data_IF_017193314079
#
_entry.id   IF_017193314079
#
_cell.length_a   1.000
_cell.length_b   1.000
_cell.length_c   1.000
_cell.angle_alpha   90.00
_cell.angle_beta   90.00
_cell.angle_gamma   90.00
#
_symmetry.space_group_name_H-M   'P 1'
#
loop_
_entity.id
_entity.type
_entity.pdbx_description
1 polymer ?
#
# COMPACT_ATOMS: atom_id res chain seq x y z
N UNK A 1 23.70 -10.16 77.11
CA UNK A 1 23.85 -11.68 76.66
C UNK A 1 23.11 -11.93 75.87
N UNK A 2 23.07 -12.20 74.81
CA UNK A 2 21.92 -12.64 73.40
C UNK A 2 20.79 -12.30 73.33
N UNK A 3 20.40 -11.78 72.01
CA UNK A 3 19.05 -12.63 71.54
C UNK A 3 19.00 -11.69 69.93
N UNK A 4 20.01 -12.95 68.78
CA UNK A 4 19.23 -12.10 67.31
C UNK A 4 17.86 -13.13 67.37
N UNK A 5 17.16 -12.45 66.58
CA UNK A 5 16.09 -13.00 65.89
C UNK A 5 15.66 -11.99 64.68
N UNK A 6 15.60 -12.81 63.32
CA UNK A 6 15.10 -12.75 62.05
C UNK A 6 14.69 -11.35 61.51
N UNK A 7 15.10 -11.20 60.19
CA UNK A 7 14.61 -11.06 59.13
C UNK A 7 14.54 -12.49 58.18
N UNK A 8 13.61 -12.42 58.14
CA UNK A 8 12.93 -13.63 56.98
C UNK A 8 11.37 -13.63 57.20
N UNK A 9 10.45 -12.76 56.04
CA UNK A 9 9.61 -13.39 55.51
C UNK A 9 9.30 -12.31 54.40
N UNK A 10 9.82 -12.36 53.48
CA UNK A 10 9.43 -11.84 51.91
C UNK A 10 9.63 -12.19 50.46
N UNK A 11 10.41 -13.75 50.65
CA UNK A 11 10.59 -14.47 49.28
C UNK A 11 10.02 -15.49 48.89
N UNK A 12 8.67 -16.24 50.19
CA UNK A 12 8.58 -17.55 49.45
C UNK A 12 6.94 -17.49 49.61
N UNK A 13 7.00 -16.07 48.68
CA UNK A 13 5.54 -16.54 48.04
C UNK A 13 5.24 -15.93 46.42
N UNK A 14 6.61 -15.62 45.53
CA UNK A 14 5.91 -15.51 44.54
C UNK A 14 6.36 -17.23 43.80
N UNK A 15 6.22 -18.08 43.61
CA UNK A 15 6.90 -19.12 43.68
C UNK A 15 5.92 -19.82 43.34
N UNK A 16 4.81 -20.08 44.24
CA UNK A 16 3.85 -21.09 44.22
C UNK A 16 2.49 -20.29 43.09
N UNK A 17 2.69 -19.20 43.16
CA UNK A 17 1.86 -17.91 42.21
C UNK A 17 2.77 -18.27 40.48
N UNK A 18 3.52 -18.23 40.52
CA UNK A 18 4.51 -18.54 39.32
C UNK A 18 3.83 -19.68 38.82
N UNK A 19 3.98 -20.87 39.27
CA UNK A 19 3.80 -22.63 39.28
C UNK A 19 2.60 -22.44 38.79
N UNK A 20 1.42 -21.74 39.56
CA UNK A 20 0.07 -21.88 39.23
C UNK A 20 -0.29 -21.34 38.38
N UNK A 21 0.22 -20.18 37.55
CA UNK A 21 0.53 -19.15 36.25
C UNK A 21 0.44 -20.33 34.81
N UNK A 22 1.84 -20.78 35.39
CA UNK A 22 2.69 -22.07 34.24
C UNK A 22 1.61 -23.51 34.14
N UNK A 23 0.90 -23.74 35.24
CA UNK A 23 -0.06 -25.24 34.96
C UNK A 23 -1.68 -24.70 34.66
N UNK A 24 -1.69 -23.05 34.68
CA UNK A 24 -2.82 -22.90 34.27
C UNK A 24 -2.66 -22.82 32.65
N UNK A 25 -1.69 -21.89 32.30
CA UNK A 25 -0.98 -21.86 31.03
C UNK A 25 -0.81 -23.26 29.94
N UNK A 26 -0.55 -24.54 30.62
CA UNK A 26 -0.36 -25.51 30.31
C UNK A 26 -1.76 -26.01 29.28
N UNK A 27 -2.72 -26.28 30.63
CA UNK A 27 -4.50 -26.28 30.88
C UNK A 27 -5.03 -26.13 29.68
N UNK A 28 -5.02 -24.28 29.49
CA UNK A 28 -5.49 -23.69 28.55
C UNK A 28 -4.93 -23.46 26.98
N UNK A 29 -3.72 -23.86 27.01
CA UNK A 29 -2.66 -24.36 26.02
C UNK A 29 -3.35 -25.83 25.48
N UNK A 30 -3.21 -27.03 26.25
CA UNK A 30 -3.67 -28.23 26.03
C UNK A 30 -5.27 -28.37 25.62
N UNK A 31 -5.92 -27.30 25.86
CA UNK A 31 -7.30 -27.46 25.78
C UNK A 31 -7.20 -26.18 24.03
N UNK A 32 -7.48 -25.78 23.99
CA UNK A 32 -7.69 -24.80 23.38
C UNK A 32 -5.98 -24.22 21.93
N UNK A 33 -5.13 -25.03 22.26
CA UNK A 33 -4.31 -25.22 21.26
C UNK A 33 -2.86 -23.94 21.69
N UNK A 34 -1.57 -24.54 21.12
CA UNK A 34 -0.42 -23.47 21.91
C UNK A 34 -0.57 -22.42 21.14
N UNK A 35 -0.37 -21.37 22.15
CA UNK A 35 -0.18 -19.85 22.09
C UNK A 35 -1.86 -19.07 22.45
N UNK A 36 -2.56 -19.83 23.02
CA UNK A 36 -4.14 -19.67 23.62
C UNK A 36 -4.02 -18.69 24.79
N UNK A 37 -2.97 -18.97 25.41
CA UNK A 37 -2.52 -18.54 26.80
C UNK A 37 -1.21 -17.97 26.84
N UNK A 38 -0.78 -16.61 26.64
CA UNK A 38 0.83 -16.76 26.81
C UNK A 38 0.74 -14.59 27.39
N UNK A 39 2.74 -14.77 27.64
CA UNK A 39 2.64 -13.48 28.33
C UNK A 39 3.00 -12.67 27.33
N UNK A 40 2.54 -11.52 27.05
CA UNK A 40 2.46 -10.09 26.17
C UNK A 40 3.58 -9.90 25.94
N UNK A 41 4.89 -9.80 26.60
CA UNK A 41 5.54 -9.67 26.36
C UNK A 41 6.74 -10.85 26.25
N UNK A 42 6.30 -11.84 25.78
CA UNK A 42 7.34 -13.27 25.55
C UNK A 42 7.28 -13.96 23.89
N UNK A 43 6.30 -12.94 23.39
CA UNK A 43 6.72 -12.32 21.84
C UNK A 43 8.01 -11.33 22.01
N UNK A 44 9.20 -11.65 21.92
CA UNK A 44 10.03 -11.07 20.94
C UNK A 44 9.56 -10.92 20.05
N UNK A 45 9.54 -8.87 19.13
CA UNK A 45 8.41 -8.28 18.70
C UNK A 45 7.34 -9.12 17.94
N UNK A 46 6.41 -8.33 18.50
CA UNK A 46 5.04 -8.05 17.43
C UNK A 46 5.90 -7.17 16.69
N UNK A 47 6.52 -7.41 15.77
CA UNK A 47 6.80 -7.47 14.41
C UNK A 47 5.43 -6.89 13.37
N UNK A 48 4.57 -5.78 13.59
CA UNK A 48 3.43 -6.03 12.63
C UNK A 48 3.59 -6.56 11.26
N UNK A 49 3.33 -7.25 10.74
CA UNK A 49 3.77 -7.98 9.41
C UNK A 49 2.70 -6.68 8.37
N UNK A 50 3.51 -5.52 7.70
CA UNK A 50 2.82 -4.66 6.73
C UNK A 50 2.72 -4.85 5.35
N UNK A 51 2.02 -4.55 4.41
CA UNK A 51 1.83 -4.45 2.95
C UNK A 51 2.09 -2.81 2.62
N UNK A 52 3.08 -2.31 1.54
CA UNK A 52 3.03 -0.94 1.54
C UNK A 52 2.16 -0.17 0.83
N UNK A 53 1.63 1.04 0.82
CA UNK A 53 0.71 1.95 0.12
C UNK A 53 0.78 2.57 -0.82
N UNK A 54 2.21 2.37 -1.62
CA UNK A 54 2.96 2.88 -2.89
C UNK A 54 2.95 4.20 -2.56
N UNK A 55 2.86 4.27 -1.42
CA UNK A 55 2.86 6.08 -0.62
C UNK A 55 3.42 6.01 0.32
N UNK A 56 4.66 6.85 0.49
CA UNK A 56 5.90 6.55 1.41
C UNK A 56 5.58 7.63 2.43
N UNK A 57 4.79 8.91 2.26
CA UNK A 57 3.94 9.73 3.30
C UNK A 57 3.29 8.92 4.13
N UNK A 58 2.01 7.93 3.38
CA UNK A 58 1.34 7.51 4.10
C UNK A 58 1.67 6.36 4.86
N UNK A 59 2.72 5.32 4.03
CA UNK A 59 3.43 4.71 5.52
C UNK A 59 4.02 4.85 6.54
N UNK A 60 4.96 6.05 6.37
CA UNK A 60 5.10 6.58 7.67
C UNK A 60 4.07 7.53 8.50
N UNK A 61 3.19 7.87 8.01
CA UNK A 61 1.76 8.03 8.54
C UNK A 61 1.18 7.11 9.28
N UNK A 62 1.05 5.89 8.71
CA UNK A 62 0.61 4.59 9.70
C UNK A 62 1.06 4.17 11.20
N UNK A 63 2.66 4.64 11.23
CA UNK A 63 3.66 4.22 12.26
C UNK A 63 4.10 3.05 11.81
N UNK A 64 3.86 2.11 11.44
CA UNK A 64 3.85 0.68 11.67
C UNK A 64 4.55 -0.02 10.12
N UNK A 65 4.30 1.11 8.57
CA UNK A 65 5.30 1.58 7.68
C UNK A 65 4.22 1.06 6.35
N UNK A 66 3.01 0.87 6.56
CA UNK A 66 2.02 0.02 5.96
C UNK A 66 0.83 -0.25 6.63
N UNK A 67 -0.28 -1.11 5.43
CA UNK A 67 -1.14 -1.53 5.59
C UNK A 67 -1.05 -3.11 6.37
N UNK A 68 -1.67 -2.97 7.74
CA UNK A 68 -1.35 -4.32 8.42
C UNK A 68 -2.15 -5.70 7.79
N UNK A 69 -1.41 -6.81 7.84
CA UNK A 69 -1.37 -7.78 7.68
C UNK A 69 -2.40 -8.48 8.94
N UNK A 70 -3.04 -9.61 9.17
CA UNK A 70 -4.06 -9.98 9.57
C UNK A 70 -4.99 -8.93 10.76
N UNK A 71 -5.56 -7.96 9.82
CA UNK A 71 -6.29 -6.68 10.17
C UNK A 71 -7.11 -6.54 8.87
N UNK A 72 -8.24 -5.63 9.26
CA UNK A 72 -9.21 -5.21 8.60
C UNK A 72 -8.66 -3.87 8.77
N UNK A 73 -8.79 -2.77 7.42
CA UNK A 73 -8.82 -1.50 7.21
C UNK A 73 -9.82 -1.09 6.17
N UNK A 74 -10.34 -0.01 6.75
CA UNK A 74 -11.53 0.66 5.84
C UNK A 74 -10.67 2.00 5.07
N UNK A 75 -10.90 1.76 4.01
CA UNK A 75 -11.07 3.29 2.95
C UNK A 75 -12.29 3.66 2.58
N UNK A 76 -12.34 5.26 3.10
CA UNK A 76 -13.63 5.80 2.94
C UNK A 76 -13.43 6.96 2.00
N UNK A 77 -14.52 7.52 1.66
CA UNK A 77 -14.54 8.58 1.21
C UNK A 77 -15.47 8.91 0.18
N UNK A 78 -15.51 10.45 -0.52
CA UNK A 78 -16.77 10.86 -1.50
C UNK A 78 -16.04 9.80 -2.99
N UNK A 79 -17.09 10.10 -4.14
CA UNK A 79 -16.93 9.14 -5.03
C UNK A 79 -15.42 10.41 -5.74
N UNK A 80 -14.60 9.58 -6.72
CA UNK A 80 -13.38 9.81 -7.41
C UNK A 80 -12.49 10.73 -6.00
N UNK A 81 -12.55 10.12 -5.12
CA UNK A 81 -11.30 10.66 -3.92
C UNK A 81 -10.27 9.93 -3.97
N UNK A 82 -10.41 8.84 -5.50
CA UNK A 82 -9.07 7.77 -5.19
C UNK A 82 -8.84 6.66 -4.22
N UNK A 83 -10.16 6.16 -3.49
CA UNK A 83 -9.73 5.10 -3.17
C UNK A 83 -9.91 3.57 -3.79
N UNK A 84 -9.99 3.72 -4.65
CA UNK A 84 -9.91 2.34 -5.46
C UNK A 84 -8.20 2.48 -6.08
N UNK A 85 -7.99 3.70 -6.38
CA UNK A 85 -6.41 4.15 -6.83
C UNK A 85 -5.64 3.82 -6.08
N UNK A 86 -5.84 4.21 -4.48
CA UNK A 86 -4.86 3.79 -3.40
C UNK A 86 -4.68 2.72 -3.28
N UNK A 87 -5.88 1.61 -3.17
CA UNK A 87 -6.03 0.37 -3.08
C UNK A 87 -5.38 -0.48 -4.17
N UNK A 88 -5.14 0.25 -5.60
CA UNK A 88 -4.38 -0.80 -6.56
C UNK A 88 -3.24 -0.51 -6.41
N UNK A 89 -2.80 0.07 -5.86
CA UNK A 89 -1.50 0.64 -5.73
C UNK A 89 -0.90 -0.08 -3.92
N UNK A 90 -2.04 -0.42 -3.40
CA UNK A 90 -1.46 -1.74 -2.35
C UNK A 90 -1.36 -3.19 -2.45
N UNK A 91 -2.39 -3.41 -3.85
CA UNK A 91 -2.57 -4.46 -4.21
C UNK A 91 -1.05 -5.04 -5.32
N UNK A 92 -0.80 -3.73 -5.88
CA UNK A 92 0.42 -3.98 -6.72
C UNK A 92 1.83 -3.98 -5.93
N UNK A 93 1.93 -3.26 -4.86
CA UNK A 93 3.12 -3.90 -4.10
C UNK A 93 2.91 -4.83 -2.77
N UNK A 94 1.42 -5.37 -2.85
CA UNK A 94 1.55 -6.82 -2.38
C UNK A 94 2.26 -8.00 -3.32
N UNK A 95 1.71 -7.76 -4.54
CA UNK A 95 1.96 -8.21 -6.17
C UNK A 95 3.79 -8.25 -6.08
N UNK A 96 4.46 -7.39 -5.94
CA UNK A 96 5.69 -7.11 -6.13
C UNK A 96 6.43 -7.78 -4.93
N UNK A 97 5.85 -7.76 -3.88
CA UNK A 97 6.61 -8.30 -2.98
C UNK A 97 6.51 -10.61 -2.93
N UNK A 98 5.76 -10.58 -4.38
CA UNK A 98 5.17 -11.95 -4.11
C UNK A 98 4.55 -12.44 -3.70
N UNK A 99 3.67 -11.70 -3.27
CA UNK A 99 2.50 -11.65 -2.82
C UNK A 99 1.40 -11.98 -3.31
N UNK A 100 -0.08 -12.63 -3.12
CA UNK A 100 -1.21 -12.86 -3.90
C UNK A 100 -2.22 -12.16 -3.58
N UNK A 101 -2.98 -11.72 -4.57
CA UNK A 101 -4.15 -10.71 -4.08
C UNK A 101 -5.47 -11.16 -4.54
N UNK A 102 -6.39 -10.79 -4.18
CA UNK A 102 -8.05 -11.11 -4.05
C UNK A 102 -8.78 -9.74 -4.25
N UNK A 103 -9.84 -9.30 -5.63
CA UNK A 103 -10.29 -8.62 -5.57
C UNK A 103 -11.88 -8.63 -5.96
N UNK A 104 -12.78 -8.75 -4.93
CA UNK A 104 -14.38 -8.41 -4.34
C UNK A 104 -14.95 -7.14 -5.46
N UNK A 105 -15.33 -7.40 -6.21
CA UNK A 105 -15.86 -5.91 -7.49
C UNK A 105 -17.70 -5.93 -7.48
N UNK A 106 -18.07 -5.68 -5.85
CA UNK A 106 -19.73 -5.36 -5.95
C UNK A 106 -19.84 -4.25 -6.77
N UNK A 107 -19.08 -3.27 -7.06
CA UNK A 107 -19.62 -2.46 -7.73
C UNK A 107 -19.38 -2.77 -9.48
N UNK A 108 -18.83 -3.83 -10.01
CA UNK A 108 -18.42 -3.92 -11.12
C UNK A 108 -17.92 -2.85 -11.80
N UNK A 109 -16.73 -2.08 -11.20
CA UNK A 109 -16.15 -0.94 -11.73
C UNK A 109 -14.88 -0.77 -12.21
N UNK A 110 -14.20 -2.11 -11.86
CA UNK A 110 -12.90 -2.64 -11.80
C UNK A 110 -12.51 -2.25 -13.48
N UNK A 111 -11.36 -1.30 -13.89
CA UNK A 111 -11.36 -1.44 -14.83
C UNK A 111 -9.53 -1.88 -14.77
N UNK A 112 -9.20 -2.89 -15.99
CA UNK A 112 -8.07 -4.22 -15.82
C UNK A 112 -6.58 -2.71 -16.46
N UNK A 113 -7.43 -1.83 -17.46
CA UNK A 113 -6.35 -1.05 -17.95
C UNK A 113 -5.47 -0.12 -17.47
N UNK A 114 -6.17 0.73 -16.37
CA UNK A 114 -6.06 1.21 -15.84
C UNK A 114 -5.29 0.49 -14.15
N UNK A 115 -5.82 -0.45 -13.85
CA UNK A 115 -5.07 -1.62 -13.18
C UNK A 115 -3.84 -1.58 -13.15
N UNK A 116 -3.24 -2.38 -14.29
CA UNK A 116 -2.20 -2.41 -14.79
C UNK A 116 -1.19 -1.36 -15.14
N UNK A 117 -1.92 0.10 -15.73
CA UNK A 117 -0.77 1.00 -15.38
C UNK A 117 -0.91 1.51 -13.94
N UNK A 118 -1.21 1.03 -13.11
CA UNK A 118 -0.60 1.47 -11.80
C UNK A 118 0.21 0.52 -11.07
N UNK A 119 0.83 -0.01 -12.04
CA UNK A 119 1.82 -1.56 -11.83
C UNK A 119 0.99 -2.64 -10.93
N UNK A 120 -0.22 -3.01 -11.14
CA UNK A 120 -1.02 -4.48 -10.78
C UNK A 120 -0.84 -5.13 -11.95
N UNK A 121 -0.22 -6.39 -11.34
CA UNK A 121 -0.29 -7.75 -12.71
C UNK A 121 -1.61 -8.16 -12.41
N UNK A 122 -1.97 -7.94 -13.89
CA UNK A 122 -3.93 -8.12 -13.90
C UNK A 122 -3.63 -10.15 -14.22
N UNK A 123 -2.82 -10.69 -14.48
CA UNK A 123 -2.52 -12.31 -15.33
C UNK A 123 -2.79 -12.79 -13.60
N UNK A 124 -2.03 -12.32 -12.59
CA UNK A 124 -2.17 -12.81 -11.39
C UNK A 124 -3.14 -12.15 -10.32
N UNK A 125 -3.96 -11.46 -10.77
CA UNK A 125 -4.34 -11.05 -9.69
C UNK A 125 -6.50 -11.76 -9.80
N UNK A 126 -6.86 -12.07 -8.83
CA UNK A 126 -8.28 -13.12 -8.52
C UNK A 126 -9.27 -11.61 -8.68
N UNK A 127 -10.24 -11.41 -9.10
CA UNK A 127 -11.27 -11.38 -9.12
C UNK A 127 -12.54 -11.89 -8.99
N UNK A 128 -13.57 -11.30 -8.20
CA UNK A 128 -14.92 -11.74 -8.09
C UNK A 128 -15.97 -10.79 -8.59
N UNK A 129 -17.08 -10.98 -9.06
CA UNK A 129 -17.79 -10.32 -9.14
C UNK A 129 -19.45 -10.67 -8.61
N UNK A 130 -19.76 -10.11 -7.24
CA UNK A 130 -20.53 -11.24 -6.64
C UNK A 130 -22.21 -10.30 -6.81
N UNK A 131 -22.99 -11.44 -7.04
CA UNK A 131 -24.70 -10.99 -7.50
C UNK A 131 -25.15 -10.57 -5.83
N UNK A 132 -24.49 -10.70 -4.55
CA UNK A 132 -25.13 -10.40 -3.41
C UNK A 132 -24.29 -10.21 -2.53
N UNK A 133 -24.17 -9.52 -1.50
CA UNK A 133 -23.64 -8.51 -0.44
C UNK A 133 -23.47 -10.36 0.46
N UNK A 134 -24.33 -11.53 0.54
CA UNK A 134 -23.85 -12.44 1.21
C UNK A 134 -22.92 -13.18 0.47
N UNK A 135 -23.07 -13.56 -0.81
CA UNK A 135 -22.04 -14.00 -2.03
C UNK A 135 -20.60 -13.61 -1.73
N UNK A 136 -20.43 -12.14 -1.88
CA UNK A 136 -19.52 -11.40 -1.55
C UNK A 136 -18.89 -11.52 -0.13
N UNK A 137 -19.28 -11.57 0.90
CA UNK A 137 -18.89 -11.95 2.28
C UNK A 137 -18.60 -13.56 2.33
N UNK A 138 -19.37 -14.38 1.67
CA UNK A 138 -18.95 -16.09 1.89
C UNK A 138 -17.63 -16.43 0.75
N UNK A 139 -17.39 -15.58 -0.85
CA UNK A 139 -16.26 -15.52 -0.96
C UNK A 139 -14.90 -15.00 -0.39
N UNK A 140 -15.22 -14.19 0.40
CA UNK A 140 -14.00 -13.14 1.39
C UNK A 140 -14.06 -14.81 2.51
N UNK A 141 -14.18 -14.97 3.22
CA UNK A 141 -14.64 -16.04 4.02
C UNK A 141 -13.50 -17.26 3.20
N UNK A 142 -14.02 -17.68 2.06
CA UNK A 142 -13.02 -18.59 1.89
C UNK A 142 -11.68 -18.74 1.43
N UNK A 143 -11.84 -17.06 0.71
CA UNK A 143 -10.31 -16.78 0.09
C UNK A 143 -9.30 -16.46 1.37
N UNK A 144 -9.91 -15.97 2.62
CA UNK A 144 -8.66 -15.31 3.40
C UNK A 144 -8.53 -16.98 4.07
N UNK A 145 -9.50 -17.66 4.54
CA UNK A 145 -9.55 -19.27 5.13
C UNK A 145 -8.22 -20.02 4.48
N UNK A 146 -8.41 -19.67 2.80
CA UNK A 146 -6.81 -20.33 2.51
C UNK A 146 -5.80 -20.21 2.76
N UNK A 147 -5.38 -19.06 3.14
CA UNK A 147 -4.26 -18.66 3.58
C UNK A 147 -3.35 -18.81 2.85
N UNK A 148 -3.90 -18.69 1.29
CA UNK A 148 -3.37 -18.62 -0.15
C UNK A 148 -3.02 -16.84 -0.04
N UNK A 149 -3.78 -15.86 0.33
CA UNK A 149 -4.15 -14.58 -0.31
C UNK A 149 -3.26 -13.80 0.63
N UNK A 150 -2.07 -12.67 0.38
CA UNK A 150 -1.93 -11.90 0.89
C UNK A 150 -2.88 -10.57 1.73
N UNK A 151 -3.58 -9.93 0.29
CA UNK A 151 -4.49 -9.30 0.33
C UNK A 151 -6.08 -9.41 -0.04
N UNK A 152 -6.81 -9.02 0.49
CA UNK A 152 -7.99 -9.24 -0.61
C UNK A 152 -9.00 -7.61 -0.20
N UNK A 153 -9.51 -7.61 -1.07
CA UNK A 153 -10.17 -6.19 -1.71
C UNK A 153 -11.32 -6.38 -1.78
N UNK A 154 -12.61 -5.32 -1.11
CA UNK A 154 -14.06 -5.42 -1.47
C UNK A 154 -14.53 -4.12 -2.16
N UNK A 155 -14.57 -3.92 -2.93
CA UNK A 155 -14.95 -2.82 -3.43
C UNK A 155 -16.87 -2.66 -4.42
N UNK A 156 -17.40 -2.42 -3.43
CA UNK A 156 -17.42 -1.57 -2.09
C UNK A 156 -18.47 -2.10 -0.70
N UNK A 157 -18.59 -1.42 0.28
CA UNK A 157 -19.44 -1.53 1.27
C UNK A 157 -20.70 -1.55 0.94
N UNK A 158 -21.09 -0.26 0.01
CA UNK A 158 -22.20 0.19 -0.28
C UNK A 158 -22.70 -1.00 -1.13
N UNK A 159 -22.49 -1.04 -1.75
CA UNK A 159 -22.58 -2.33 -3.13
C UNK A 159 -22.65 -3.82 -2.44
N UNK A 160 -22.79 -4.06 -1.45
CA UNK A 160 -23.37 -5.71 -0.43
C UNK A 160 -24.73 -5.56 -0.24
N UNK A 161 -25.37 -5.58 -1.36
CA UNK A 161 -26.67 -5.88 -1.09
C UNK A 161 -27.27 -7.11 -0.56
N UNK A 162 -28.21 -6.92 0.65
CA UNK A 162 -28.67 -8.71 1.03
C UNK A 162 -29.14 -9.26 -0.15
N UNK A 163 -29.66 -10.23 -0.52
CA UNK A 163 -30.61 -11.22 -1.40
C UNK A 163 -31.73 -10.64 -1.57
N UNK A 164 -32.12 -10.57 0.28
CA UNK A 164 -33.71 -10.06 0.47
C UNK A 164 -34.07 -8.88 -0.21
N UNK A 165 -33.01 -7.75 -0.07
CA UNK A 165 -33.25 -6.29 -0.48
C UNK A 165 -33.28 -6.63 -2.17
N UNK A 166 -32.63 -7.33 -3.24
CA UNK A 166 -32.29 -7.65 -4.21
C UNK A 166 -33.93 -8.24 -4.95
N UNK A 167 -34.07 -8.97 -3.98
CA UNK A 167 -35.70 -9.70 -4.16
C UNK A 167 -37.10 -9.19 -4.22
N UNK A 168 -37.03 -7.50 -3.39
CA UNK A 168 -37.91 -6.86 -3.09
C UNK A 168 -38.10 -5.87 -4.03
N UNK A 169 -38.94 -5.19 -3.77
CA UNK A 169 -39.52 -4.38 -5.46
C UNK A 169 -39.35 -2.81 -4.85
N UNK A 170 -38.82 -2.24 -5.81
CA UNK A 170 -38.49 -0.70 -5.79
C UNK A 170 -39.49 -0.24 -4.91
N UNK A 171 -38.88 0.18 -3.88
CA UNK A 171 -39.60 1.22 -2.49
C UNK A 171 -40.08 0.57 -1.19
N UNK A 172 -39.65 -0.64 -1.37
CA UNK A 172 -40.08 -1.84 0.14
C UNK A 172 -38.53 -1.43 1.15
N UNK A 173 -39.46 -1.10 2.64
CA UNK A 173 -38.76 -0.94 3.21
C UNK A 173 -37.60 -1.90 4.48
N UNK A 174 -36.67 -2.28 3.55
CA UNK A 174 -35.17 -2.75 4.20
C UNK A 174 -34.97 -2.18 4.92
N UNK A 175 -35.02 -2.52 6.50
CA UNK A 175 -34.75 -1.93 7.33
C UNK A 175 -33.30 -2.33 8.06
N UNK A 176 -32.45 -1.84 8.04
CA UNK A 176 -30.74 -2.35 8.24
C UNK A 176 -30.51 -3.50 8.39
N UNK A 177 -31.17 -4.36 6.79
CA UNK A 177 -30.55 -5.28 6.29
C UNK A 177 -28.89 -5.57 6.67
N UNK A 178 -28.12 -4.52 5.45
CA UNK A 178 -27.14 -4.34 5.10
C UNK A 178 -26.14 -4.04 6.61
N UNK A 179 -26.45 -3.36 7.60
CA UNK A 179 -25.63 -3.50 8.51
C UNK A 179 -25.74 -4.75 9.61
N UNK A 180 -27.12 -5.42 9.67
CA UNK A 180 -26.61 -6.84 10.19
C UNK A 180 -26.28 -7.58 9.66
N UNK A 181 -25.80 -7.62 8.16
CA UNK A 181 -25.01 -8.80 7.07
C UNK A 181 -23.69 -8.11 7.81
N UNK A 182 -23.49 -7.46 7.72
CA UNK A 182 -22.47 -6.73 7.86
C UNK A 182 -21.55 -6.87 9.23
N UNK A 183 -22.65 -6.62 10.20
CA UNK A 183 -22.04 -7.04 11.81
C UNK A 183 -21.92 -8.41 12.06
N UNK A 184 -22.92 -9.59 11.39
CA UNK A 184 -22.55 -10.78 11.25
C UNK A 184 -21.25 -11.60 10.61
N UNK A 185 -21.32 -11.04 9.75
CA UNK A 185 -19.93 -11.88 8.98
C UNK A 185 -18.33 -11.05 9.33
N UNK A 186 -18.36 -10.00 9.77
CA UNK A 186 -17.27 -9.12 10.43
C UNK A 186 -16.56 -9.79 12.19
N UNK A 187 -18.16 -10.48 12.57
CA UNK A 187 -17.60 -11.06 13.84
C UNK A 187 -16.83 -12.59 13.72
N UNK A 188 -17.39 -13.03 12.35
CA UNK A 188 -16.78 -14.33 12.31
C UNK A 188 -15.68 -13.98 11.16
N UNK A 189 -15.42 -13.33 10.44
CA UNK A 189 -14.07 -13.40 9.66
C UNK A 189 -12.67 -12.31 10.28
N UNK A 190 -13.13 -12.17 11.35
CA UNK A 190 -12.12 -11.23 12.39
C UNK A 190 -11.10 -11.92 12.99
N UNK A 191 -11.55 -13.73 13.74
CA UNK A 191 -10.68 -14.22 13.85
C UNK A 191 -9.68 -15.21 12.62
N UNK A 192 -10.53 -15.33 11.71
CA UNK A 192 -9.67 -15.65 10.31
C UNK A 192 -9.00 -15.40 9.37
N UNK A 193 -8.93 -13.57 9.90
CA UNK A 193 -8.17 -12.82 9.00
C UNK A 193 -7.29 -12.79 10.10
N UNK A 194 -7.19 -12.25 11.54
CA UNK A 194 -6.19 -12.25 12.22
C UNK A 194 -5.02 -13.91 12.00
N UNK A 195 -5.82 -15.02 11.89
CA UNK A 195 -5.01 -16.51 12.29
C UNK A 195 -4.04 -16.20 10.98
N UNK A 196 -4.84 -16.15 9.41
CA UNK A 196 -4.41 -16.20 7.82
C UNK A 196 -3.20 -14.73 7.69
N UNK A 197 -3.26 -14.15 8.26
CA UNK A 197 -2.33 -13.18 8.24
C UNK A 197 -2.79 -12.52 6.78
N UNK A 198 -3.89 -12.51 6.49
CA UNK A 198 -4.21 -11.96 4.97
C UNK A 198 -4.58 -10.19 5.48
N UNK A 199 -4.31 -9.51 4.87
CA UNK A 199 -4.84 -7.67 4.62
C UNK A 199 -6.30 -7.82 4.37
N UNK A 200 -7.18 -7.52 5.04
CA UNK A 200 -8.40 -7.05 4.47
C UNK A 200 -8.90 -6.02 4.39
N UNK A 201 -9.49 -5.42 3.23
CA UNK A 201 -9.57 -3.86 3.28
C UNK A 201 -10.75 -3.84 2.68
N UNK A 202 -11.65 -2.66 3.16
CA UNK A 202 -12.93 -2.57 3.11
C UNK A 202 -12.80 -1.32 2.20
N UNK A 203 -13.50 -0.96 1.14
CA UNK A 203 -13.52 0.39 0.19
C UNK A 203 -14.99 0.84 0.96
N UNK A 204 -15.47 1.86 1.29
CA UNK A 204 -17.07 2.48 1.20
C UNK A 204 -16.85 3.66 0.81
N UNK A 205 -17.76 4.35 0.86
CA UNK A 205 -18.79 5.96 0.80
C UNK A 205 -19.17 6.75 1.44
N UNK A 206 -19.05 7.38 1.54
CA UNK A 206 -19.76 8.84 2.40
C UNK A 206 -21.62 8.35 1.84
N UNK A 207 -21.98 8.83 3.52
CA UNK A 207 -23.60 9.46 3.08
C UNK A 207 -23.44 10.85 4.22
N UNK A 208 -24.77 11.42 3.92
CA UNK A 208 -25.59 12.37 4.66
C UNK A 208 -26.17 11.59 5.78
N UNK A 209 -25.97 11.73 6.48
CA UNK A 209 -26.94 11.40 7.81
C UNK A 209 -27.96 12.94 8.10
N UNK A 210 -29.61 12.26 7.63
CA UNK A 210 -30.23 13.57 7.47
C UNK A 210 -30.66 13.72 8.93
N UNK A 211 -30.62 13.06 9.41
CA UNK A 211 -31.74 12.91 11.35
C UNK A 211 -30.86 13.56 12.17
N UNK A 212 -29.65 14.06 11.88
CA UNK A 212 -29.20 15.11 12.41
C UNK A 212 -28.98 16.75 12.06
N UNK A 213 -29.94 16.75 11.36
CA UNK A 213 -30.48 18.19 11.08
C UNK A 213 -31.72 18.78 12.32
N UNK A 214 -31.68 18.24 13.41
CA UNK A 214 -32.65 18.92 14.53
C UNK A 214 -32.30 20.14 15.38
N UNK A 215 -30.96 20.44 15.46
CA UNK A 215 -30.02 21.67 16.79
C UNK A 215 -29.01 22.02 16.14
N UNK A 216 -29.48 23.12 15.23
CA UNK A 216 -27.90 23.58 14.52
C UNK A 216 -26.88 22.97 13.89
N UNK A 217 -26.70 21.68 14.25
CA UNK A 217 -25.55 21.29 13.30
C UNK A 217 -25.98 20.69 11.78
N UNK A 218 -25.09 20.87 10.92
CA UNK A 218 -25.55 19.67 9.52
C UNK A 218 -25.12 18.60 9.63
N UNK A 219 -25.95 18.13 8.39
CA UNK A 219 -26.23 16.91 8.15
C UNK A 219 -24.55 16.53 8.40
N UNK A 220 -24.20 15.12 9.60
CA UNK A 220 -23.07 14.53 9.73
C UNK A 220 -22.64 13.50 8.27
N UNK A 221 -21.56 13.21 8.46
CA UNK A 221 -21.41 12.37 7.07
C UNK A 221 -21.62 11.15 7.87
N UNK A 222 -21.78 9.89 7.25
CA UNK A 222 -21.42 8.49 7.65
C UNK A 222 -20.80 7.80 7.07
N UNK A 223 -20.72 6.50 7.19
CA UNK A 223 -20.23 5.24 5.82
C UNK A 223 -21.36 4.77 6.10
N UNK A 224 -21.62 3.98 4.53
CA UNK A 224 -22.35 2.64 4.84
C UNK A 224 -22.15 1.12 5.56
N UNK A 225 -22.99 0.08 5.74
CA UNK A 225 -23.13 -0.88 5.98
C UNK A 225 -22.92 -0.71 8.18
N UNK A 226 -23.57 0.15 8.26
CA UNK A 226 -23.84 0.51 9.79
C UNK A 226 -22.18 0.64 10.83
N UNK A 227 -22.69 0.57 11.96
CA UNK A 227 -21.25 0.76 12.97
C UNK A 227 -20.39 -0.62 12.73
N UNK A 228 -19.85 -1.38 12.37
CA UNK A 228 -19.45 -2.54 12.76
C UNK A 228 -18.23 -2.71 12.27
N UNK A 229 -18.47 -2.54 10.45
CA UNK A 229 -17.05 -2.38 10.24
C UNK A 229 -16.21 -0.82 10.69
N UNK A 230 -16.27 0.31 11.35
CA UNK A 230 -15.76 0.87 12.16
C UNK A 230 -15.54 0.74 13.45
N UNK A 231 -16.05 -0.58 14.09
CA UNK A 231 -15.08 -1.28 15.17
C UNK A 231 -13.82 -2.18 14.67
N UNK A 232 -14.77 -2.93 14.05
CA UNK A 232 -14.12 -4.00 13.19
C UNK A 232 -12.22 -3.52 12.52
N UNK A 233 -12.64 -2.99 12.15
CA UNK A 233 -10.99 -2.11 11.38
C UNK A 233 -9.74 -1.96 12.46
N UNK A 234 -8.89 -1.96 12.26
CA UNK A 234 -7.93 -1.96 12.88
C UNK A 234 -7.02 -0.22 12.50
N UNK A 235 -7.45 -0.24 10.78
CA UNK A 235 -7.05 1.36 10.45
C UNK A 235 -8.25 1.87 9.67
N UNK A 236 -8.64 2.92 9.90
CA UNK A 236 -9.83 3.95 8.84
C UNK A 236 -8.79 4.80 8.72
N UNK A 237 -8.94 4.69 7.02
CA UNK A 237 -8.50 6.25 5.91
C UNK A 237 -9.51 6.80 5.63
N UNK A 238 -9.55 8.22 5.75
CA UNK A 238 -10.22 9.23 5.03
C UNK A 238 -9.78 10.07 3.97
N UNK A 239 -10.38 9.69 3.10
CA UNK A 239 -9.60 9.88 1.60
C UNK A 239 -10.52 11.02 0.94
N UNK A 240 -9.82 12.20 0.75
CA UNK A 240 -10.74 13.59 0.22
C UNK A 240 -9.98 13.93 -1.10
N UNK A 241 -10.40 14.03 -2.28
CA UNK A 241 -10.00 15.24 -3.00
C UNK A 241 -10.28 17.03 -2.15
N UNK A 242 -8.79 17.59 -2.47
CA UNK A 242 -8.77 18.73 -2.54
C UNK A 242 -8.79 19.59 -3.55
N UNK A 243 -7.95 19.56 -4.05
CA UNK A 243 -7.46 20.45 -5.58
C UNK A 243 -7.41 19.76 -6.57
N UNK A 244 -8.09 20.34 -7.99
CA UNK A 244 -7.63 19.67 -8.91
C UNK A 244 -6.04 20.01 -9.68
N UNK A 245 -5.22 19.49 -10.12
CA UNK A 245 -3.95 19.39 -10.71
C UNK A 245 -4.14 19.86 -12.39
N UNK A 246 -3.94 20.94 -12.86
CA UNK A 246 -3.96 21.33 -14.26
C UNK A 246 -2.39 21.33 -14.90
N UNK A 247 -2.51 21.55 -16.24
CA UNK A 247 -1.51 21.47 -17.22
C UNK A 247 -1.99 22.61 -17.82
N UNK A 248 -1.86 24.05 -18.04
CA UNK A 248 -2.56 24.65 -18.87
C UNK A 248 -4.09 25.05 -18.82
N UNK A 249 -4.97 24.53 -19.25
CA UNK A 249 -6.48 24.33 -19.47
C UNK A 249 -6.97 22.74 -18.82
N UNK A 250 -6.08 21.72 -19.11
CA UNK A 250 -6.35 20.71 -19.30
C UNK A 250 -6.01 20.23 -17.75
N UNK A 251 -6.84 19.38 -16.82
CA UNK A 251 -6.66 18.89 -15.96
C UNK A 251 -6.09 17.39 -15.67
N UNK A 252 -5.25 16.93 -15.32
CA UNK A 252 -4.13 16.54 -15.61
C UNK A 252 -4.08 15.06 -13.95
N UNK A 253 -5.28 15.57 -13.34
CA UNK A 253 -5.28 14.81 -12.14
C UNK A 253 -5.54 15.89 -10.84
N UNK A 254 -5.69 15.32 -9.86
CA UNK A 254 -5.83 16.11 -8.30
C UNK A 254 -5.54 15.50 -7.11
N UNK A 255 -5.58 16.46 -6.19
CA UNK A 255 -4.46 16.48 -4.96
C UNK A 255 -5.66 15.51 -4.22
N UNK A 256 -4.97 14.67 -3.27
CA UNK A 256 -6.27 14.28 -1.88
C UNK A 256 -5.08 14.35 -0.53
N UNK A 257 -6.41 14.57 0.42
CA UNK A 257 -5.82 14.52 1.84
C UNK A 257 -6.16 13.25 2.74
N UNK A 258 -5.48 12.60 2.48
CA UNK A 258 -6.09 11.40 3.50
C UNK A 258 -5.64 11.74 5.19
N UNK A 259 -6.75 11.22 6.07
CA UNK A 259 -6.41 11.02 7.53
C UNK A 259 -7.04 10.12 7.77
N UNK A 260 -5.61 9.50 8.89
CA UNK A 260 -6.12 8.27 9.49
C UNK A 260 -6.68 8.57 10.91
N UNK A 261 -8.03 7.99 10.62
CA UNK A 261 -9.33 8.42 11.49
C UNK A 261 -9.04 7.21 12.54
N UNK A 262 -8.50 6.25 12.32
CA UNK A 262 -8.54 5.21 13.14
C UNK A 262 -7.32 4.57 12.76
N UNK A 263 -6.15 4.26 14.31
CA UNK A 263 -5.05 3.34 14.25
C UNK A 263 -4.87 2.66 15.23
N UNK A 264 -5.31 1.26 15.49
CA UNK A 264 -5.19 0.32 16.65
C UNK A 264 -3.34 0.34 16.87
N UNK A 265 -2.86 0.46 16.31
CA UNK A 265 -1.23 0.09 15.72
C UNK A 265 -0.12 0.92 16.23
N UNK A 266 -0.32 2.63 15.71
CA UNK A 266 0.44 3.48 16.18
C UNK A 266 -0.56 4.92 16.23
N UNK A 267 -0.17 5.92 16.39
CA UNK A 267 -0.83 6.72 16.71
C UNK A 267 -1.49 7.43 15.84
N UNK A 268 -2.99 7.50 16.05
CA UNK A 268 -4.50 7.86 14.99
C UNK A 268 -3.99 9.31 14.17
N UNK A 269 -4.77 9.75 13.63
CA UNK A 269 -4.88 11.65 13.52
C UNK A 269 -4.17 12.05 12.57
N UNK A 270 -2.92 11.19 12.20
CA UNK A 270 -2.10 12.11 11.16
C UNK A 270 -2.62 12.44 9.57
N UNK A 271 -2.42 13.22 9.17
CA UNK A 271 -2.96 13.95 7.69
C UNK A 271 -1.90 14.15 6.70
N UNK A 272 -2.21 13.49 5.81
CA UNK A 272 -1.19 13.54 4.52
C UNK A 272 -1.59 13.88 3.34
N UNK A 273 -0.95 14.30 2.31
CA UNK A 273 -1.34 15.07 1.18
C UNK A 273 -0.50 13.88 -0.09
N UNK A 274 -1.19 13.51 -1.19
CA UNK A 274 -0.85 13.01 -2.10
C UNK A 274 -1.11 13.53 -3.62
N UNK A 275 -0.60 13.06 -4.49
CA UNK A 275 -1.10 13.83 -5.83
C UNK A 275 -1.43 12.71 -6.98
N UNK A 276 -2.62 12.48 -7.28
CA UNK A 276 -3.00 11.46 -7.96
C UNK A 276 -3.20 12.00 -9.11
N UNK A 277 -1.90 11.48 -10.20
CA UNK A 277 -1.69 11.83 -11.77
C UNK A 277 -3.03 10.95 -12.38
N UNK A 278 -3.93 11.32 -13.56
CA UNK A 278 -4.86 10.26 -14.27
C UNK A 278 -3.46 9.30 -15.17
N UNK A 279 -4.08 7.94 -15.56
CA UNK A 279 -3.45 7.20 -15.96
C UNK A 279 -2.27 6.77 -15.42
N UNK A 280 -1.81 7.10 -13.85
CA UNK A 280 -0.48 6.98 -13.52
C UNK A 280 -0.36 6.77 -12.06
N UNK A 281 -1.68 7.39 -11.10
CA UNK A 281 -1.92 6.89 -10.09
C UNK A 281 -0.78 8.13 -8.97
N UNK A 282 -0.54 7.49 -7.91
CA UNK A 282 0.34 8.15 -7.06
C UNK A 282 1.55 8.78 -7.37
N UNK A 283 1.52 9.89 -7.66
CA UNK A 283 3.13 10.44 -8.23
C UNK A 283 3.83 10.13 -6.97
N UNK A 284 4.98 9.47 -6.50
CA UNK A 284 5.96 9.36 -5.83
C UNK A 284 7.05 10.40 -6.07
N UNK A 285 7.56 10.90 -7.07
CA UNK A 285 7.91 12.36 -7.54
C UNK A 285 7.77 13.11 -6.53
N UNK A 286 6.02 13.26 -7.00
CA UNK A 286 5.64 14.72 -6.12
C UNK A 286 5.65 14.75 -4.53
N UNK A 287 5.48 13.50 -4.21
CA UNK A 287 5.65 12.92 -2.88
C UNK A 287 7.28 13.49 -2.26
N UNK A 288 8.35 13.07 -3.30
CA UNK A 288 9.82 13.06 -2.40
C UNK A 288 10.10 14.58 -2.97
N UNK A 289 9.18 15.10 -3.48
CA UNK A 289 9.31 16.96 -3.57
C UNK A 289 9.18 17.05 -2.38
N UNK A 290 7.85 17.08 -2.06
CA UNK A 290 7.13 17.50 -1.11
C UNK A 290 8.12 17.33 0.28
N UNK A 291 8.26 16.07 0.44
CA UNK A 291 9.27 15.64 1.22
C UNK A 291 11.10 16.32 1.49
N UNK A 292 11.13 16.25 0.30
CA UNK A 292 12.70 17.28 0.41
C UNK A 292 12.55 18.33 0.55
N UNK A 293 11.16 19.03 0.24
CA UNK A 293 11.18 20.56 0.82
C UNK A 293 10.87 20.68 2.21
N UNK A 294 10.07 20.07 2.88
CA UNK A 294 10.09 19.52 4.27
C UNK A 294 11.02 19.47 4.98
N UNK A 295 12.14 18.96 4.52
CA UNK A 295 13.49 17.84 5.23
C UNK A 295 15.10 19.43 4.68
N UNK A 296 14.24 20.55 4.03
CA UNK A 296 15.22 21.55 3.31
C UNK A 296 15.99 20.77 2.95
N UNK A 297 16.18 19.81 1.59
CA UNK A 297 16.96 19.21 1.14
C UNK A 297 16.64 19.88 -0.25
N UNK A 298 15.41 20.19 -0.84
CA UNK A 298 15.38 20.99 -1.86
C UNK A 298 14.64 22.08 -1.40
N UNK A 299 15.01 23.18 -1.52
CA UNK A 299 14.68 24.34 -1.38
C UNK A 299 14.16 25.38 -2.87
N UNK A 300 13.49 26.02 -2.57
CA UNK A 300 12.44 26.81 -3.24
C UNK A 300 12.70 28.61 -3.39
N UNK A 301 13.07 29.73 -4.17
CA UNK A 301 13.00 30.97 -4.71
C UNK A 301 12.48 31.41 -5.82
N UNK A 302 11.14 32.13 -5.62
CA UNK A 302 10.22 32.16 -6.48
C UNK A 302 9.69 30.98 -7.18
N UNK A 303 9.77 31.01 -8.40
CA UNK A 303 9.75 29.69 -9.36
C UNK A 303 10.85 28.65 -9.75
N UNK A 304 11.66 29.03 -8.67
CA UNK A 304 13.28 28.06 -9.10
C UNK A 304 13.11 27.21 -7.89
N UNK A 305 13.47 26.13 -8.07
CA UNK A 305 13.81 24.69 -7.12
C UNK A 305 15.48 24.52 -6.94
N UNK A 306 15.90 24.30 -5.73
CA UNK A 306 17.38 24.27 -5.95
C UNK A 306 18.12 22.75 -4.95
N UNK A 307 18.40 22.28 -5.06
CA UNK A 307 18.76 20.44 -4.51
C UNK A 307 20.00 21.10 -3.79
N UNK A 308 20.25 20.65 -3.15
CA UNK A 308 21.46 21.09 -2.19
C UNK A 308 22.61 22.47 -2.55
N UNK A 309 21.57 23.22 -2.65
CA UNK A 309 22.54 24.91 -3.38
C UNK A 309 22.27 24.88 -4.61
N UNK A 310 22.12 23.59 -5.35
CA UNK A 310 22.77 24.24 -7.01
C UNK A 310 21.15 24.15 -7.69
N UNK A 311 20.89 24.72 -8.58
CA UNK A 311 19.69 25.30 -9.24
C UNK A 311 19.07 23.96 -10.10
N UNK A 312 18.28 23.01 -10.13
CA UNK A 312 17.62 21.97 -10.83
C UNK A 312 16.87 22.90 -12.03
N UNK A 313 15.76 23.22 -11.64
CA UNK A 313 14.49 23.59 -11.98
C UNK A 313 13.75 24.55 -12.00
N UNK A 314 13.15 25.02 -12.92
CA UNK A 314 11.65 25.88 -12.74
C UNK A 314 10.40 25.29 -12.71
N UNK A 315 9.63 25.31 -11.62
CA UNK A 315 8.37 25.58 -10.88
C UNK A 315 8.32 23.18 -11.12
N UNK A 316 7.32 22.70 -10.13
CA UNK A 316 7.35 21.55 -9.69
C UNK A 316 7.25 20.68 -10.72
N UNK A 317 6.75 20.48 -11.74
CA UNK A 317 6.45 19.47 -12.42
C UNK A 317 8.00 19.39 -13.28
N UNK A 318 8.74 20.30 -13.35
CA UNK A 318 10.08 20.21 -14.45
C UNK A 318 10.86 19.67 -13.31
N UNK A 319 10.86 19.70 -12.11
CA UNK A 319 11.48 18.58 -11.01
C UNK A 319 11.12 17.43 -11.21
N UNK A 320 9.81 17.30 -11.00
CA UNK A 320 8.80 15.98 -11.58
C UNK A 320 9.50 15.14 -12.64
N UNK A 321 9.93 15.76 -13.80
CA UNK A 321 9.85 15.14 -14.96
C UNK A 321 11.64 14.68 -14.37
N UNK A 322 12.54 15.51 -14.07
CA UNK A 322 13.93 14.96 -13.70
C UNK A 322 14.08 14.18 -13.10
N UNK A 323 13.00 14.09 -11.84
CA UNK A 323 13.15 12.98 -10.95
C UNK A 323 12.69 11.70 -11.52
N UNK A 324 11.48 11.67 -12.29
CA UNK A 324 10.92 10.29 -12.88
C UNK A 324 12.30 10.03 -14.01
N UNK A 325 12.90 10.42 -14.64
CA UNK A 325 14.15 10.45 -15.64
C UNK A 325 15.67 10.06 -14.89
N UNK A 326 15.49 10.18 -13.76
CA UNK A 326 16.84 10.46 -13.11
C UNK A 326 16.93 9.31 -11.46
N UNK A 327 16.82 7.57 -11.83
CA UNK A 327 16.82 6.68 -11.25
C UNK A 327 17.71 7.11 -9.94
N UNK A 328 18.73 7.07 -10.38
CA UNK A 328 20.35 7.47 -9.48
C UNK A 328 19.57 8.82 -8.36
N UNK A 329 19.32 10.13 -8.74
CA UNK A 329 18.93 11.01 -7.71
C UNK A 329 17.61 10.78 -7.34
N UNK A 330 16.75 10.31 -7.94
CA UNK A 330 15.70 9.88 -6.67
C UNK A 330 15.72 9.03 -5.87
N UNK A 331 16.72 7.83 -6.26
CA UNK A 331 17.35 6.89 -4.65
C UNK A 331 18.02 7.58 -3.49
N UNK A 332 19.09 8.93 -4.43
CA UNK A 332 19.81 9.31 -3.02
C UNK A 332 18.82 10.20 -2.42
N UNK A 333 18.09 11.17 -3.13
CA UNK A 333 17.09 11.90 -2.27
C UNK A 333 16.16 11.04 -1.52
N UNK A 334 15.71 9.49 -1.88
CA UNK A 334 14.78 9.29 -1.19
C UNK A 334 16.06 8.66 0.51
N UNK A 335 16.87 8.52 0.25
CA UNK A 335 17.80 8.24 1.34
C UNK A 335 18.03 9.05 2.22
N UNK A 336 17.90 10.81 1.53
CA UNK A 336 18.26 11.67 2.59
C UNK A 336 17.42 11.71 3.05
N UNK A 337 16.07 11.75 2.84
CA UNK A 337 14.91 12.33 3.19
C UNK A 337 14.65 11.21 4.10
N UNK A 338 14.39 10.02 4.04
CA UNK A 338 14.10 8.88 4.90
C UNK A 338 15.38 9.36 6.36
N UNK A 339 16.50 9.83 6.37
CA UNK A 339 17.51 9.66 7.10
C UNK A 339 17.09 11.12 7.99
N UNK A 340 17.21 12.21 7.27
CA UNK A 340 16.68 13.43 8.28
C UNK A 340 15.03 13.39 8.65
N UNK A 341 14.44 12.49 8.39
CA UNK A 341 13.04 12.48 8.96
C UNK A 341 13.06 11.05 9.82
N UNK A 342 13.62 10.69 10.05
CA UNK A 342 13.94 9.17 10.78
C UNK A 342 13.02 8.30 10.08
N UNK A 343 12.66 8.15 9.37
CA UNK A 343 11.52 7.52 8.60
C UNK A 343 12.51 5.80 8.38
N UNK A 344 12.23 4.51 8.48
CA UNK A 344 12.80 3.10 8.37
C UNK A 344 12.93 2.82 7.02
N UNK A 345 13.63 2.16 6.56
CA UNK A 345 13.83 1.45 5.05
C UNK A 345 15.31 2.23 4.11
N UNK A 346 15.57 2.72 4.96
CA UNK A 346 17.09 3.26 4.27
C UNK A 346 17.95 2.52 3.93
N UNK A 347 18.33 1.02 4.24
CA UNK A 347 19.52 -0.11 4.06
C UNK A 347 18.61 -0.59 2.98
N UNK A 348 17.74 -0.55 2.71
CA UNK A 348 16.47 -1.52 1.58
C UNK A 348 17.12 0.50 0.12
N UNK A 349 16.51 0.57 0.31
CA UNK A 349 16.90 2.41 -0.92
C UNK A 349 18.93 2.05 -0.92
N UNK A 350 19.52 2.21 -0.16
CA UNK A 350 20.59 1.70 0.12
C UNK A 350 20.96 0.65 -0.83
N UNK A 351 20.44 -0.43 -1.04
CA UNK A 351 20.64 -1.44 -1.84
C UNK A 351 19.89 -1.57 -3.02
N UNK A 352 19.00 -0.99 -3.15
CA UNK A 352 18.23 -0.92 -4.60
C UNK A 352 19.57 0.59 -5.50
N UNK A 353 19.81 1.41 -4.85
CA UNK A 353 20.87 2.40 -5.39
C UNK A 353 22.47 1.27 -5.77
N UNK A 354 22.85 0.96 -4.79
CA UNK A 354 24.28 -0.42 -5.16
C UNK A 354 23.74 -1.07 -6.57
N UNK A 355 22.51 -1.76 -6.46
CA UNK A 355 22.20 -2.53 -7.74
C UNK A 355 22.13 -2.05 -9.18
N UNK A 356 21.46 -0.47 -8.61
CA UNK A 356 21.71 0.41 -9.82
C UNK A 356 22.76 0.69 -10.33
N UNK A 357 23.77 1.63 -9.32
CA UNK A 357 25.14 1.64 -9.52
C UNK A 357 26.16 0.21 -10.25
N UNK A 358 25.46 -0.60 -9.73
CA UNK A 358 26.21 -1.96 -10.28
C UNK A 358 25.68 -2.03 -12.01
N UNK A 359 24.57 -1.82 -12.43
CA UNK A 359 24.01 -2.72 -13.88
C UNK A 359 24.24 -1.23 -14.55
N UNK A 360 24.87 0.02 -14.09
CA UNK A 360 25.29 1.15 -15.15
C UNK A 360 26.76 0.64 -15.26
N UNK A 361 27.77 0.56 -14.56
CA UNK A 361 28.86 0.00 -14.82
C UNK A 361 29.16 -1.23 -15.94
N UNK A 362 28.33 -2.31 -15.72
CA UNK A 362 28.14 -3.36 -16.14
C UNK A 362 27.47 -3.18 -18.02
N UNK A 363 27.05 -1.59 -17.89
CA UNK A 363 26.30 -1.55 -19.37
C UNK A 363 27.64 -0.94 -20.10
N UNK A 364 28.43 0.35 -19.33
CA UNK A 364 29.69 1.12 -19.38
C UNK A 364 30.87 0.03 -20.08
N UNK A 365 30.62 -1.08 -19.36
CA UNK A 365 32.22 -2.04 -19.71
C UNK A 365 31.58 -2.82 -21.03
N UNK A 366 30.43 -3.26 -21.25
CA UNK A 366 29.75 -3.52 -22.56
C UNK A 366 29.85 -2.77 -23.62
N UNK A 367 29.96 -1.83 -23.45
CA UNK A 367 29.60 -0.94 -24.55
C UNK A 367 31.27 -0.56 -24.90
N UNK A 368 31.97 0.05 -23.73
CA UNK A 368 33.68 -0.23 -23.85
C UNK A 368 34.35 -1.63 -25.15
N UNK A 369 33.55 -2.68 -24.61
CA UNK A 369 34.15 -4.23 -25.69
C UNK A 369 33.24 -3.91 -26.66
N UNK A 370 32.21 -3.43 -27.44
CA UNK A 370 31.77 -3.07 -28.55
C UNK A 370 32.96 -2.76 -29.45
N UNK A 371 33.34 -1.50 -28.82
CA UNK A 371 33.91 -0.11 -29.72
C UNK A 371 35.20 -0.78 -29.60
N UNK A 372 36.27 -1.27 -28.60
CA UNK A 372 37.00 -2.24 -28.98
C UNK A 372 37.33 -3.85 -29.97
N UNK A 373 35.77 -3.92 -30.71
CA UNK A 373 36.30 -4.91 -31.04
C UNK A 373 35.56 -4.33 -33.07
N UNK A 374 35.46 -3.00 -32.97
CA UNK A 374 35.44 -2.65 -34.42
C UNK A 374 37.23 -1.87 -34.68
N UNK A 375 37.76 -1.59 -33.61
CA UNK A 375 39.05 -0.48 -34.00
C UNK A 375 40.15 -1.76 -34.27
N UNK A 376 40.24 -2.89 -34.14
CA UNK A 376 40.96 -3.94 -34.15
C UNK A 376 41.23 -4.44 -35.30
N UNK A 377 40.30 -3.87 -36.63
CA UNK A 377 40.56 -5.18 -37.86
C UNK A 377 40.93 -3.91 -38.95
N UNK A 378 41.61 -3.45 -39.04
CA UNK A 378 41.97 -2.33 -40.29
C UNK A 378 43.65 -2.09 -40.30
N UNK A 379 44.23 -3.00 -39.84
CA UNK A 379 45.83 -3.07 -40.25
C UNK A 379 46.54 -4.17 -40.56
N UNK A 380 45.99 -4.80 -41.07
CA UNK A 380 47.17 -6.01 -42.33
C UNK A 380 45.91 -6.11 -43.38
N UNK A 381 46.55 -6.21 -44.45
CA UNK A 381 47.23 -7.12 -45.70
C UNK A 381 47.95 -5.93 -46.71
N UNK A 382 48.21 -5.31 -47.24
CA UNK A 382 49.42 -5.02 -48.34
C UNK A 382 49.77 -6.60 -49.15
N UNK A 383 49.36 -6.69 -50.66
CA UNK A 383 50.28 -7.22 -51.82
C UNK A 383 49.50 -8.42 -52.58
N UNK A 384 48.90 -8.48 -53.30
CA UNK A 384 49.41 -9.42 -54.42
C UNK A 384 47.89 -10.61 -54.25
N UNK A 385 47.20 -10.95 -55.59
CA UNK A 385 47.65 -11.57 -57.04
C UNK A 385 46.40 -10.75 -57.74
N UNK A 386 46.62 -10.75 -59.10
CA UNK A 386 46.64 -10.35 -60.22
C UNK A 386 45.55 -11.06 -61.02
N UNK A 387 44.88 -10.26 -62.16
CA UNK A 387 44.10 -10.78 -63.24
C UNK A 387 42.62 -11.48 -62.86
N UNK A 388 41.52 -11.35 -63.14
CA UNK A 388 41.05 -11.22 -64.59
C UNK A 388 39.42 -10.45 -65.07
N UNK A 389 39.48 -10.41 -66.18
CA UNK A 389 38.90 -9.10 -66.99
C UNK A 389 37.26 -9.96 -66.71
N UNK A 390 36.17 -8.68 -66.95
CA UNK A 390 34.55 -8.90 -67.68
C UNK A 390 34.07 -10.02 -66.99
N UNK A 391 32.81 -9.51 -66.33
CA UNK A 391 31.62 -9.43 -67.53
C UNK A 391 30.40 -9.02 -66.55
N UNK A 392 29.36 -8.15 -67.93
CA UNK A 392 28.31 -7.70 -67.66
C UNK A 392 27.30 -8.83 -66.88
N UNK A 393 26.12 -8.86 -66.26
CA UNK A 393 24.82 -8.79 -66.74
C UNK A 393 23.89 -8.39 -65.11
N UNK A 394 22.97 -7.23 -65.66
CA UNK A 394 21.65 -7.27 -65.18
C UNK A 394 20.85 -8.62 -65.33
N UNK A 395 20.40 -9.08 -64.43
CA UNK A 395 19.09 -9.54 -64.05
C UNK A 395 17.75 -9.05 -62.97
N UNK A 396 16.78 -8.52 -63.04
CA UNK A 396 15.75 -8.45 -62.57
C UNK A 396 14.64 -9.46 -62.38
N UNK A 397 13.50 -9.48 -61.74
CA UNK A 397 12.40 -10.47 -62.07
C UNK A 397 12.43 -11.35 -59.87
N UNK A 398 11.66 -10.81 -59.28
CA UNK A 398 10.03 -10.34 -59.39
C UNK A 398 9.72 -9.78 -58.13
#
# INVERSE_FOLDING_TARGET
MATAKKKENTEIKKDGKNEAIDAITDQINKKYGPGSFMRLGSNKTVNVDVISTGALTLDHALGVGGIPRGRITEIYGHEASGKTTLTLHIIAEAQKAGGYAAFIDAEHALDPTYASALGVDIDNLYISQPNSGEEALEILEKVVSSTAFDIVVVDSVAALVSRAELAGDIGDAHIALQARLMSHALRKLTAIISNTNTAVIFINQLRQNIATTGYGAGPTETTTGGKALKFYSSVRLDIRRTEWIKKGDETIGHKVKIKVVKNKLSAPFKVVNLEIIFGHGISTEGLLIDLAMEAKIITRSGAWFYYNGEQIAQGKEKVREILASGTKMRLELEIQIRENLNMGGVDKVKEELNEYLESQKNKDDKTVKSDKKEDGDLNKNSISNKDDTSDLLIKTVE
#
